data_IF_163790482776
#
_entry.id   IF_163790482776
#
_cell.length_a   1.000
_cell.length_b   1.000
_cell.length_c   1.000
_cell.angle_alpha   90.00
_cell.angle_beta   90.00
_cell.angle_gamma   90.00
#
_symmetry.space_group_name_H-M   'P 1'
#
loop_
_entity.id
_entity.type
_entity.pdbx_description
1 polymer ?
#
# COMPACT_ATOMS: atom_id res chain seq x y z
N UNK A 1 -8.86 -21.09 -39.30
CA UNK A 1 -10.19 -20.80 -38.52
C UNK A 1 -10.26 -20.06 -37.39
N UNK A 2 -10.11 -18.98 -37.00
CA UNK A 2 -9.88 -18.59 -35.63
C UNK A 2 -11.13 -18.25 -35.02
N UNK A 3 -11.80 -19.25 -34.23
CA UNK A 3 -12.95 -19.15 -34.02
C UNK A 3 -13.63 -17.51 -33.17
N UNK A 4 -14.68 -17.50 -33.40
CA UNK A 4 -15.39 -15.90 -33.40
C UNK A 4 -15.47 -15.77 -31.69
N UNK A 5 -14.30 -14.88 -31.28
CA UNK A 5 -14.97 -13.57 -30.22
C UNK A 5 -15.90 -13.25 -29.46
N UNK A 6 -16.33 -14.81 -28.89
CA UNK A 6 -17.84 -14.70 -27.84
C UNK A 6 -16.81 -14.51 -26.31
N UNK A 7 -16.05 -14.53 -26.14
CA UNK A 7 -15.35 -14.80 -24.66
C UNK A 7 -14.48 -13.27 -24.91
N UNK A 8 -14.17 -12.84 -26.07
CA UNK A 8 -13.52 -11.33 -25.69
C UNK A 8 -13.79 -10.25 -24.73
N UNK A 9 -15.45 -10.37 -25.19
CA UNK A 9 -16.13 -9.33 -24.31
C UNK A 9 -16.47 -9.51 -22.35
N UNK A 10 -16.47 -10.79 -22.41
CA UNK A 10 -16.46 -11.34 -21.17
C UNK A 10 -15.45 -11.38 -20.51
N UNK A 11 -14.02 -11.13 -21.08
CA UNK A 11 -12.70 -11.18 -20.52
C UNK A 11 -12.58 -9.79 -20.21
N UNK A 12 -12.87 -9.06 -21.17
CA UNK A 12 -13.08 -7.29 -20.85
C UNK A 12 -13.53 -6.52 -19.88
N UNK A 13 -14.51 -7.15 -19.84
CA UNK A 13 -15.78 -7.07 -18.57
C UNK A 13 -15.17 -7.09 -16.92
N UNK A 14 -14.96 -8.60 -17.22
CA UNK A 14 -13.76 -9.01 -16.09
C UNK A 14 -12.42 -8.81 -15.67
N UNK A 15 -11.61 -7.86 -16.82
CA UNK A 15 -10.53 -7.22 -16.46
C UNK A 15 -11.01 -5.86 -16.15
N UNK A 16 -11.51 -5.05 -16.09
CA UNK A 16 -12.48 -3.72 -15.86
C UNK A 16 -12.96 -3.89 -14.27
N UNK A 17 -13.97 -5.16 -14.36
CA UNK A 17 -13.84 -5.45 -12.97
C UNK A 17 -12.91 -5.25 -11.58
N UNK A 18 -12.41 -5.97 -12.09
CA UNK A 18 -10.96 -6.44 -11.52
C UNK A 18 -10.33 -5.68 -11.27
N UNK A 19 -9.68 -4.30 -12.18
CA UNK A 19 -8.73 -3.05 -12.21
C UNK A 19 -9.65 -2.34 -10.99
N UNK A 20 -11.12 -2.06 -11.69
CA UNK A 20 -11.55 -1.47 -10.06
C UNK A 20 -11.58 -1.44 -9.25
N UNK A 21 -11.93 -3.10 -8.72
CA UNK A 21 -11.91 -3.55 -7.28
C UNK A 21 -10.68 -3.72 -6.79
N UNK A 22 -9.30 -3.79 -7.93
CA UNK A 22 -8.00 -3.58 -6.95
C UNK A 22 -7.42 -2.42 -6.85
N UNK A 23 -8.00 -1.34 -8.13
CA UNK A 23 -7.45 -0.42 -7.41
C UNK A 23 -7.82 0.51 -6.25
N UNK A 24 -9.38 0.38 -5.95
CA UNK A 24 -9.56 0.20 -4.33
C UNK A 24 -9.14 -0.01 -3.44
N UNK A 25 -8.95 -1.20 -3.25
CA UNK A 25 -8.28 -2.17 -2.39
C UNK A 25 -6.73 -1.64 -2.07
N UNK A 26 -6.23 -1.21 -2.75
CA UNK A 26 -4.81 -0.94 -2.62
C UNK A 26 -4.72 0.93 -2.73
N UNK A 27 -6.00 1.26 -2.83
CA UNK A 27 -5.69 3.02 -2.57
C UNK A 27 -6.28 2.79 -1.34
N UNK A 28 -6.80 2.20 -0.77
CA UNK A 28 -7.43 2.34 0.60
C UNK A 28 -6.91 1.54 1.90
N UNK A 29 -6.25 0.26 1.94
CA UNK A 29 -5.62 -0.38 2.73
C UNK A 29 -4.04 -0.40 2.32
N UNK A 30 -3.39 0.06 1.48
CA UNK A 30 -2.08 -0.20 1.80
C UNK A 30 -1.08 0.76 1.77
N UNK A 31 -1.80 2.16 1.20
CA UNK A 31 -0.93 3.40 1.74
C UNK A 31 -0.72 4.15 3.79
N UNK A 32 0.34 3.89 4.02
CA UNK A 32 0.66 4.23 5.08
C UNK A 32 1.43 5.89 5.02
N UNK A 33 0.42 6.77 5.77
CA UNK A 33 0.96 7.97 6.26
C UNK A 33 0.70 7.95 7.40
N UNK A 34 2.21 9.11 8.16
CA UNK A 34 1.81 9.22 9.74
C UNK A 34 0.42 9.03 9.72
N UNK A 35 -0.67 9.50 9.52
CA UNK A 35 -1.95 9.88 10.04
C UNK A 35 -2.47 8.68 10.36
N UNK A 36 -2.64 7.82 9.06
CA UNK A 36 -2.73 6.11 8.94
C UNK A 36 -2.09 5.44 10.02
N UNK A 37 -0.86 5.34 10.27
CA UNK A 37 -0.18 4.31 11.09
C UNK A 37 -0.54 5.32 12.27
N UNK A 38 -0.63 6.31 13.17
CA UNK A 38 -1.79 6.95 14.23
C UNK A 38 -3.01 6.03 14.03
N UNK A 39 -3.80 6.25 13.67
CA UNK A 39 -5.27 5.51 13.11
C UNK A 39 -4.81 3.84 13.70
N UNK A 40 -3.89 3.32 12.95
CA UNK A 40 -4.04 1.34 13.11
C UNK A 40 -3.16 1.35 14.14
N UNK A 41 -2.24 2.31 14.96
CA UNK A 41 -2.09 1.95 16.49
C UNK A 41 -3.13 2.28 17.36
N UNK A 42 -4.25 3.09 17.15
CA UNK A 42 -5.67 3.33 17.57
C UNK A 42 -6.50 2.44 17.32
N UNK A 43 -6.36 0.99 16.78
CA UNK A 43 -7.42 0.17 16.48
C UNK A 43 -8.16 -0.81 17.64
N UNK A 44 -9.15 -0.73 17.61
CA UNK A 44 -10.04 -1.80 18.56
C UNK A 44 -9.60 -3.57 18.03
N UNK A 45 -9.31 -4.48 18.32
CA UNK A 45 -9.44 -5.62 18.28
C UNK A 45 -10.53 -6.26 18.25
N UNK A 46 -11.17 -7.34 17.19
CA UNK A 46 -12.19 -8.00 17.32
C UNK A 46 -13.36 -7.27 17.00
N UNK A 47 -13.38 -6.38 15.71
CA UNK A 47 -14.39 -5.45 15.40
C UNK A 47 -15.18 -6.78 14.56
N UNK A 48 -16.11 -6.65 14.91
CA UNK A 48 -17.16 -7.30 14.12
C UNK A 48 -18.47 -7.19 13.08
N UNK A 49 -18.12 -6.73 12.12
CA UNK A 49 -18.95 -5.66 11.42
C UNK A 49 -19.18 -5.15 10.30
N UNK A 50 -19.88 -5.24 9.06
CA UNK A 50 -19.38 -4.19 7.65
C UNK A 50 -18.85 -2.98 8.06
N UNK A 51 -19.59 -1.98 8.98
CA UNK A 51 -18.80 -1.19 9.21
C UNK A 51 -17.60 -1.11 9.92
N UNK A 52 -16.43 -1.91 10.22
CA UNK A 52 -15.55 -2.49 11.02
C UNK A 52 -14.63 -1.28 10.28
N UNK A 53 -14.25 -0.78 11.18
CA UNK A 53 -12.38 0.40 11.02
C UNK A 53 -11.31 -0.47 10.78
N UNK A 54 -11.02 -1.61 11.58
CA UNK A 54 -10.21 -2.84 11.47
C UNK A 54 -10.35 -4.01 10.31
N UNK A 55 -10.52 -3.69 9.80
CA UNK A 55 -11.42 -4.55 8.58
C UNK A 55 -10.69 -5.90 8.26
N UNK A 56 -9.10 -5.94 8.96
CA UNK A 56 -8.60 -6.80 8.33
C UNK A 56 -8.08 -7.71 10.25
N UNK A 57 -8.23 -7.01 11.11
CA UNK A 57 -8.86 -7.24 12.68
C UNK A 57 -6.59 -7.16 13.21
N UNK A 58 -6.20 -6.36 12.71
CA UNK A 58 -5.19 -5.84 12.65
C UNK A 58 -4.69 -5.65 14.02
N UNK A 59 -3.59 -6.04 14.84
CA UNK A 59 -3.28 -6.08 16.46
C UNK A 59 -2.37 -4.52 16.46
N UNK A 60 -2.55 -3.67 17.26
CA UNK A 60 -1.82 -2.56 16.93
C UNK A 60 -0.41 -3.19 17.62
N UNK A 61 -0.23 -3.63 18.90
CA UNK A 61 0.91 -4.52 19.30
C UNK A 61 1.95 -4.64 18.04
N UNK A 62 1.44 -5.56 17.36
CA UNK A 62 2.56 -6.11 16.10
C UNK A 62 2.67 -5.32 15.51
N UNK A 63 2.78 -4.01 15.79
CA UNK A 63 3.57 -2.44 14.59
C UNK A 63 5.16 -3.00 15.24
N UNK A 64 5.91 -2.84 14.43
CA UNK A 64 7.33 -3.19 15.04
C UNK A 64 7.51 -1.42 15.31
N UNK A 65 8.43 -1.23 16.34
CA UNK A 65 9.19 -0.38 16.87
C UNK A 65 9.44 0.87 15.99
N UNK A 66 10.70 -0.06 14.73
CA UNK A 66 11.20 0.66 13.81
C UNK A 66 10.74 1.32 13.03
N UNK A 67 9.08 1.24 12.74
CA UNK A 67 8.28 1.74 11.63
C UNK A 67 8.12 3.46 12.26
N UNK A 68 7.64 3.25 13.70
CA UNK A 68 7.45 5.23 14.30
C UNK A 68 8.32 5.93 14.08
N UNK A 69 10.12 5.31 14.26
CA UNK A 69 11.34 5.51 14.07
C UNK A 69 11.52 6.33 12.50
N UNK A 70 11.04 5.45 11.27
CA UNK A 70 11.21 5.04 10.27
C UNK A 70 10.22 6.13 9.62
N UNK A 71 8.76 6.48 10.41
CA UNK A 71 7.75 7.35 9.22
C UNK A 71 8.34 8.83 9.86
N UNK A 72 8.58 9.51 8.63
CA UNK A 72 8.49 11.15 8.95
C UNK A 72 7.32 11.57 9.10
N UNK A 73 6.86 12.70 9.40
CA UNK A 73 5.48 13.58 9.33
C UNK A 73 5.29 14.00 7.57
N UNK A 74 5.62 14.04 6.84
CA UNK A 74 6.11 14.00 5.27
C UNK A 74 6.31 12.85 4.63
N UNK A 75 5.54 11.90 4.58
CA UNK A 75 5.98 10.76 3.31
C UNK A 75 4.55 9.76 3.50
N UNK A 76 4.98 8.88 2.70
CA UNK A 76 3.89 8.05 2.10
C UNK A 76 4.49 7.00 1.57
N UNK A 77 3.59 5.90 1.76
CA UNK A 77 4.77 4.57 0.71
C UNK A 77 3.49 3.20 1.34
N UNK A 78 3.19 2.33 0.26
CA UNK A 78 2.24 1.28 -0.14
C UNK A 78 3.23 0.05 0.70
N UNK A 79 2.51 -0.06 1.64
CA UNK A 79 2.96 -1.17 2.77
C UNK A 79 3.00 -2.37 1.66
N UNK A 80 3.78 -3.25 2.22
CA UNK A 80 4.49 -4.79 1.80
C UNK A 80 3.79 -5.90 1.45
N UNK A 81 2.79 -5.96 2.29
CA UNK A 81 1.44 -6.66 2.36
C UNK A 81 0.78 -6.80 3.47
N UNK A 82 -0.75 -6.64 3.49
CA UNK A 82 -2.28 -6.73 4.35
C UNK A 82 -2.80 -8.33 4.23
N UNK A 83 -2.82 -8.60 5.30
CA UNK A 83 -3.43 -10.00 5.23
C UNK A 83 -4.45 -9.91 6.55
N UNK A 84 -5.10 -10.90 6.76
CA UNK A 84 -6.22 -11.27 8.10
C UNK A 84 -5.04 -11.66 9.08
N UNK A 85 -5.54 -10.10 10.40
CA UNK A 85 -4.88 -10.30 11.54
C UNK A 85 -3.05 -9.87 11.32
N UNK A 86 -2.51 -9.72 9.82
CA UNK A 86 -0.87 -8.96 10.04
C UNK A 86 -1.10 -8.26 8.92
N UNK A 87 -0.35 -7.03 9.01
CA UNK A 87 0.33 -6.37 8.15
C UNK A 87 1.95 -5.85 8.12
N UNK A 88 2.46 -5.88 6.77
CA UNK A 88 4.14 -6.01 6.72
C UNK A 88 4.18 -5.01 6.49
N UNK A 89 4.77 -3.88 7.59
CA UNK A 89 4.92 -1.99 7.17
C UNK A 89 6.28 -2.06 6.52
N UNK A 90 7.24 -3.08 5.97
CA UNK A 90 8.72 -3.39 5.29
C UNK A 90 8.06 -2.50 4.08
N UNK A 91 8.69 -1.25 3.70
CA UNK A 91 8.84 -0.33 2.20
C UNK A 91 9.26 -1.98 1.24
N UNK A 92 9.10 -1.40 0.14
CA UNK A 92 9.77 -1.71 -1.15
C UNK A 92 9.45 -1.35 -2.23
N UNK A 93 11.00 -0.84 -2.38
CA UNK A 93 11.28 -0.21 -4.20
C UNK A 93 10.48 -0.20 -4.89
N UNK A 94 10.48 -1.47 -5.70
CA UNK A 94 10.02 -2.15 -6.58
C UNK A 94 8.49 -1.51 -6.78
N UNK A 95 7.87 -2.20 -5.84
CA UNK A 95 6.14 -1.93 -5.68
C UNK A 95 5.72 -0.36 -5.57
N UNK A 96 7.17 0.58 -5.39
CA UNK A 96 6.64 1.98 -4.96
C UNK A 96 6.43 2.62 -6.52
N UNK A 97 7.95 2.36 -6.74
CA UNK A 97 8.37 3.22 -8.35
C UNK A 97 6.83 2.08 -9.15
N UNK A 98 6.43 1.31 -9.14
CA UNK A 98 5.35 0.85 -10.38
C UNK A 98 3.88 1.07 -10.19
N UNK A 99 3.60 1.52 -8.88
CA UNK A 99 2.75 2.50 -8.61
C UNK A 99 2.56 3.56 -9.12
N UNK A 100 3.80 4.64 -9.19
CA UNK A 100 3.70 5.77 -9.35
C UNK A 100 3.53 5.64 -11.05
N UNK A 101 4.57 4.50 -11.76
CA UNK A 101 4.97 3.95 -13.13
C UNK A 101 3.13 3.97 -13.92
N UNK A 102 2.58 2.67 -13.02
CA UNK A 102 1.24 2.77 -13.60
C UNK A 102 0.08 3.31 -12.92
N UNK A 103 0.33 4.90 -12.72
CA UNK A 103 -0.69 5.31 -12.13
C UNK A 103 -1.58 4.87 -11.10
N UNK A 104 -1.61 4.24 -10.03
CA UNK A 104 -1.99 3.75 -9.30
C UNK A 104 -2.10 4.73 -8.26
N UNK A 105 -0.77 5.25 -8.15
CA UNK A 105 -0.74 6.13 -7.49
C UNK A 105 -1.38 7.82 -7.66
N UNK A 106 -1.84 8.75 -7.28
CA UNK A 106 -1.96 9.52 -7.38
C UNK A 106 -1.06 10.81 -7.12
N UNK A 107 -1.12 11.81 -7.98
CA UNK A 107 0.12 12.46 -8.36
C UNK A 107 0.28 13.17 -6.86
N UNK A 108 0.01 13.58 -5.91
CA UNK A 108 0.04 14.00 -4.26
C UNK A 108 0.96 12.59 -3.77
N UNK A 109 0.40 11.82 -3.92
CA UNK A 109 1.09 10.19 -3.55
C UNK A 109 2.48 9.85 -4.05
N UNK A 110 2.64 10.35 -5.33
CA UNK A 110 3.66 10.02 -5.67
C UNK A 110 4.76 11.16 -5.59
N UNK A 111 4.68 11.95 -5.45
CA UNK A 111 5.35 13.24 -4.68
C UNK A 111 5.98 13.26 -3.46
N UNK A 112 5.03 12.45 -2.39
CA UNK A 112 4.88 12.74 -1.39
C UNK A 112 5.53 11.32 -0.93
N UNK A 113 5.72 9.74 -2.14
CA UNK A 113 6.98 9.10 -1.74
C UNK A 113 7.86 9.29 -2.41
N UNK A 114 8.34 10.29 -2.65
CA UNK A 114 9.73 11.12 -3.37
C UNK A 114 10.00 11.85 -2.09
N UNK A 115 9.54 12.57 -1.75
CA UNK A 115 9.69 13.50 -0.07
C UNK A 115 10.14 12.14 0.90
N UNK A 116 9.12 10.93 0.77
CA UNK A 116 10.12 10.22 1.71
C UNK A 116 11.37 9.53 1.86
N UNK A 117 11.65 9.43 0.53
CA UNK A 117 12.70 8.86 -0.38
C UNK A 117 14.08 9.64 0.09
N UNK A 118 13.47 11.00 -0.40
CA UNK A 118 14.71 12.19 0.36
C UNK A 118 14.91 12.12 1.95
N UNK A 119 13.79 12.56 2.65
CA UNK A 119 13.70 11.97 3.60
C UNK A 119 14.73 10.81 4.65
N UNK A 120 14.50 9.98 4.26
CA UNK A 120 15.25 8.38 4.42
C UNK A 120 16.08 8.27 3.66
N UNK A 121 17.18 8.70 2.86
CA UNK A 121 18.25 9.01 2.16
C UNK A 121 18.62 7.61 2.54
N UNK A 122 19.61 8.05 3.48
CA UNK A 122 20.51 6.80 3.92
C UNK A 122 19.83 5.72 4.25
N UNK A 123 18.50 5.62 4.71
CA UNK A 123 17.99 4.27 5.29
C UNK A 123 17.24 3.14 3.72
N UNK A 124 17.38 4.16 2.60
CA UNK A 124 16.92 3.61 1.40
C UNK A 124 17.84 3.63 0.24
N UNK A 125 19.01 4.31 0.04
CA UNK A 125 19.73 4.71 -0.59
C UNK A 125 20.92 4.05 -0.13
N UNK A 126 21.66 5.32 0.74
CA UNK A 126 22.95 5.38 1.65
C UNK A 126 23.78 6.18 0.18
N UNK A 127 25.26 5.15 0.56
CA UNK A 127 26.22 4.92 -0.30
C UNK A 127 25.89 4.29 -1.65
N UNK A 128 24.87 3.45 -1.97
CA UNK A 128 24.56 2.58 -2.76
C UNK A 128 23.01 2.18 -3.51
N UNK A 129 22.75 2.73 -4.53
CA UNK A 129 21.26 3.08 -4.97
C UNK A 129 21.02 1.54 -5.82
N UNK A 130 19.98 1.12 -5.25
CA UNK A 130 18.77 1.05 -4.18
C UNK A 130 18.74 0.02 -3.46
N UNK A 131 18.37 -0.14 -2.13
CA UNK A 131 18.08 -0.89 -1.35
C UNK A 131 16.38 -1.78 -2.03
N UNK A 132 16.60 -3.33 -2.16
CA UNK A 132 15.28 -3.74 -2.33
C UNK A 132 14.70 -4.01 -1.61
N UNK A 133 14.81 -3.77 0.05
CA UNK A 133 14.31 -3.44 1.73
C UNK A 133 12.58 -3.30 0.71
#
# INVERSE_FOLDING_TARGET
MLKPEYDDKELIERIDKRITALSFHVQEYYWLDFAQLNNIYCYKTEEYSQTAVNKFNVIPESIPDWVFDFMPLRGVYMIGNVSPARMDFRWFLVRNCIAILSCLATSEQATTIMDLVEERWEDLVGEMPLKIV
#
